data_IF_748691101295
#
_entry.id   IF_748691101295
#
_cell.length_a   1.000
_cell.length_b   1.000
_cell.length_c   1.000
_cell.angle_alpha   90.00
_cell.angle_beta   90.00
_cell.angle_gamma   90.00
#
_symmetry.space_group_name_H-M   'P 1'
#
loop_
_entity.id
_entity.type
_entity.pdbx_description
1 polymer ?
#
# COMPACT_ATOMS: atom_id res chain seq x y z
N UNK A 1 -22.30 -0.05 10.39
CA UNK A 1 -21.20 0.74 9.81
C UNK A 1 -21.03 0.80 8.49
N UNK A 2 -21.46 2.27 7.73
CA UNK A 2 -21.90 2.15 6.15
C UNK A 2 -20.59 1.81 5.47
N UNK A 3 -20.88 1.50 4.41
CA UNK A 3 -19.80 1.38 3.53
C UNK A 3 -20.06 2.52 2.44
N UNK A 4 -18.75 2.62 1.68
CA UNK A 4 -18.23 4.33 0.89
C UNK A 4 -17.33 3.30 -0.39
N UNK A 5 -17.89 3.20 -1.32
CA UNK A 5 -17.60 3.04 -2.82
C UNK A 5 -16.66 3.67 -3.48
N UNK A 6 -15.21 3.80 -3.76
CA UNK A 6 -14.78 5.16 -4.64
C UNK A 6 -14.01 4.21 -5.43
N UNK A 7 -14.56 4.07 -6.74
CA UNK A 7 -14.26 3.55 -8.22
C UNK A 7 -12.41 4.33 -8.63
N UNK A 8 -12.24 5.25 -7.90
CA UNK A 8 -11.07 5.80 -8.24
C UNK A 8 -10.54 6.63 -7.13
N UNK A 9 -9.47 5.80 -7.00
CA UNK A 9 -9.05 5.70 -5.66
C UNK A 9 -8.10 7.25 -5.11
N UNK A 10 -7.36 7.64 -6.15
CA UNK A 10 -6.54 9.16 -6.51
C UNK A 10 -5.62 8.88 -5.86
N UNK A 11 -5.94 9.61 -4.49
CA UNK A 11 -4.43 9.86 -3.35
C UNK A 11 -5.35 9.21 -2.33
N UNK A 12 -6.19 8.48 -2.56
CA UNK A 12 -6.67 7.65 -1.28
C UNK A 12 -7.48 8.63 -0.05
N UNK A 13 -8.23 9.94 -0.62
CA UNK A 13 -8.60 10.72 0.05
C UNK A 13 -10.01 9.84 0.88
N UNK A 14 -10.78 9.50 0.31
CA UNK A 14 -12.39 8.64 0.96
C UNK A 14 -11.52 7.44 1.94
N UNK A 15 -10.48 7.18 1.81
CA UNK A 15 -10.16 6.15 2.58
C UNK A 15 -9.88 6.64 4.15
N UNK A 16 -9.45 7.76 4.25
CA UNK A 16 -8.80 9.09 5.00
C UNK A 16 -10.05 9.67 5.67
N UNK A 17 -11.13 9.52 4.76
CA UNK A 17 -12.52 10.61 5.40
C UNK A 17 -13.01 9.19 5.93
N UNK A 18 -12.68 8.26 5.99
CA UNK A 18 -14.26 7.02 6.29
C UNK A 18 -13.14 6.87 7.27
N UNK A 19 -12.14 6.18 7.35
CA UNK A 19 -11.53 6.11 8.39
C UNK A 19 -11.23 7.26 9.95
N UNK A 20 -11.47 8.34 9.40
CA UNK A 20 -11.76 9.61 11.11
C UNK A 20 -13.16 9.67 11.45
N UNK A 21 -14.23 9.05 10.37
CA UNK A 21 -15.30 9.29 10.34
C UNK A 21 -15.75 7.49 11.06
N UNK A 22 -15.17 6.41 11.44
CA UNK A 22 -15.63 5.43 11.70
C UNK A 22 -16.28 4.73 10.87
N UNK A 23 -16.48 4.96 9.42
CA UNK A 23 -17.17 4.28 8.56
C UNK A 23 -15.90 3.25 7.76
N UNK A 24 -16.43 2.55 6.93
CA UNK A 24 -15.44 1.30 5.69
C UNK A 24 -15.64 1.94 4.17
N UNK A 25 -14.21 2.33 3.75
CA UNK A 25 -13.86 1.96 2.64
C UNK A 25 -13.48 0.86 1.90
N UNK A 26 -14.02 0.84 0.21
CA UNK A 26 -13.52 0.09 -0.73
C UNK A 26 -13.13 1.17 -1.85
N UNK A 27 -12.01 0.91 -2.38
CA UNK A 27 -11.65 1.64 -3.38
C UNK A 27 -10.59 0.79 -4.64
N UNK A 28 -11.07 1.21 -5.21
CA UNK A 28 -10.18 1.23 -6.70
C UNK A 28 -9.43 1.50 -7.01
N UNK A 29 -7.87 1.17 -7.98
CA UNK A 29 -7.09 2.21 -8.78
C UNK A 29 -6.46 1.47 -9.44
N UNK A 30 -6.45 2.02 -10.96
CA UNK A 30 -5.54 1.80 -12.21
C UNK A 30 -4.54 1.16 -11.70
N UNK A 31 -3.78 2.58 -11.67
CA UNK A 31 -1.87 2.59 -11.51
C UNK A 31 -1.71 1.99 -10.12
N UNK A 32 -0.96 0.78 -10.35
CA UNK A 32 -0.23 0.17 -9.08
C UNK A 32 0.39 1.22 -8.46
N UNK A 33 1.28 2.06 -8.80
CA UNK A 33 1.93 2.93 -8.14
C UNK A 33 0.81 4.11 -7.14
N UNK A 34 -0.41 3.74 -7.66
CA UNK A 34 -1.15 4.79 -7.07
C UNK A 34 -1.53 3.97 -5.73
N UNK A 35 -2.00 2.58 -6.11
CA UNK A 35 -2.44 1.51 -5.14
C UNK A 35 -1.16 1.82 -3.91
N UNK A 36 -0.16 1.64 -4.30
CA UNK A 36 0.84 1.68 -3.27
C UNK A 36 1.03 2.92 -2.36
N UNK A 37 1.05 3.92 -3.09
CA UNK A 37 1.05 5.23 -2.19
C UNK A 37 -0.38 5.69 -1.60
N UNK A 38 -1.08 4.99 -1.97
CA UNK A 38 -2.78 4.84 -1.05
C UNK A 38 -2.49 4.45 0.39
N UNK A 39 -1.44 2.81 -0.15
CA UNK A 39 -1.16 2.30 1.46
C UNK A 39 -0.37 2.56 2.48
N UNK A 40 0.72 2.96 2.02
CA UNK A 40 1.24 3.76 2.46
C UNK A 40 0.73 4.99 3.17
N UNK A 41 0.24 5.79 2.30
CA UNK A 41 -0.21 7.19 3.41
C UNK A 41 -1.27 7.02 3.88
N UNK A 42 -2.19 5.66 4.44
CA UNK A 42 -3.09 5.69 5.00
C UNK A 42 -2.01 5.10 6.38
N UNK A 43 -0.77 4.11 5.94
CA UNK A 43 -0.19 3.25 7.41
C UNK A 43 0.19 4.44 7.96
N UNK A 44 0.78 5.46 7.37
CA UNK A 44 1.49 6.83 7.97
C UNK A 44 0.91 7.54 8.99
N UNK A 45 -0.33 8.05 8.48
CA UNK A 45 -1.05 8.31 9.30
C UNK A 45 -2.32 7.81 10.17
N UNK A 46 -2.55 6.61 10.06
CA UNK A 46 -3.14 5.96 11.15
C UNK A 46 -2.30 5.11 12.14
N UNK A 47 -0.60 4.18 12.12
CA UNK A 47 -0.18 3.84 12.53
C UNK A 47 -0.20 2.19 12.11
N UNK A 48 -1.61 2.08 11.52
CA UNK A 48 -1.77 0.32 11.32
C UNK A 48 -0.86 -0.33 10.01
N UNK A 49 -1.09 -1.33 10.13
CA UNK A 49 -0.35 -2.45 9.46
C UNK A 49 -1.36 -3.00 8.34
N UNK A 50 -1.15 -2.09 6.86
CA UNK A 50 -2.07 -3.43 5.73
C UNK A 50 -1.59 -4.24 5.59
N UNK A 51 -2.92 -5.08 5.07
CA UNK A 51 -2.66 -6.64 5.15
C UNK A 51 -3.20 -7.05 4.06
N UNK A 52 -2.76 -7.69 2.82
CA UNK A 52 -3.21 -7.98 1.49
C UNK A 52 -4.44 -9.30 1.80
N UNK A 53 -5.33 -9.36 1.08
CA UNK A 53 -6.44 -10.60 1.46
C UNK A 53 -5.10 -12.23 1.73
N UNK A 54 -4.50 -12.47 0.77
CA UNK A 54 -3.35 -13.52 1.13
C UNK A 54 -2.50 -13.77 2.49
N UNK A 55 -3.10 -12.52 3.60
CA UNK A 55 -1.96 -12.62 4.69
C UNK A 55 -0.74 -11.94 4.69
N UNK A 56 -0.43 -11.85 3.40
CA UNK A 56 1.08 -10.73 3.24
C UNK A 56 0.76 -9.47 3.60
N UNK A 57 1.75 -8.62 4.50
CA UNK A 57 2.00 -7.36 5.16
C UNK A 57 2.75 -6.25 4.29
N UNK A 58 2.00 -5.36 3.49
CA UNK A 58 2.34 -4.37 2.89
C UNK A 58 3.82 -4.68 2.90
N UNK A 59 4.38 -3.87 4.15
CA UNK A 59 5.49 -3.33 4.47
C UNK A 59 6.64 -4.90 4.10
N UNK A 60 6.33 -5.91 4.42
CA UNK A 60 7.00 -7.46 3.92
C UNK A 60 7.54 -7.32 2.27
N UNK A 61 6.37 -7.00 1.66
CA UNK A 61 7.02 -6.54 0.34
C UNK A 61 8.17 -5.69 0.05
N UNK A 62 7.88 -4.57 0.35
CA UNK A 62 8.43 -3.47 0.41
C UNK A 62 10.69 -3.80 0.89
N UNK A 63 9.95 -4.48 1.91
CA UNK A 63 11.39 -4.86 2.47
C UNK A 63 12.24 -5.95 1.47
N UNK A 64 11.23 -7.08 0.82
CA UNK A 64 11.48 -7.90 -0.15
C UNK A 64 12.56 -7.65 -1.44
N UNK A 65 11.68 -6.31 -1.89
CA UNK A 65 12.00 -5.92 -2.79
C UNK A 65 13.34 -4.81 -2.99
N UNK A 66 13.36 -4.38 -1.63
CA UNK A 66 15.14 -3.86 -1.30
C UNK A 66 15.80 -4.35 -1.32
N UNK A 67 15.54 -5.76 -0.86
CA UNK A 67 17.13 -6.93 -0.57
C UNK A 67 17.24 -7.21 -2.17
N UNK A 68 15.78 -7.44 -3.01
CA UNK A 68 16.02 -8.24 -4.01
C UNK A 68 17.06 -7.31 -5.26
N UNK A 69 16.87 -5.68 -5.22
CA UNK A 69 17.31 -4.71 -5.12
C UNK A 69 19.06 -4.40 -5.20
N UNK A 70 19.07 -5.19 -3.82
CA UNK A 70 20.73 -5.29 -3.60
C UNK A 70 21.54 -6.45 -4.26
N UNK A 71 20.99 -7.37 -4.17
CA UNK A 71 21.44 -8.52 -4.60
C UNK A 71 21.69 -8.40 -6.04
N UNK A 72 21.14 -7.77 -7.13
CA UNK A 72 21.61 -8.04 -8.57
C UNK A 72 22.51 -6.97 -9.05
N UNK A 73 22.87 -6.28 -7.67
CA UNK A 73 24.12 -5.24 -8.00
C UNK A 73 25.49 -5.53 -7.63
N UNK A 74 25.62 -7.33 -7.46
CA UNK A 74 26.71 -7.63 -6.39
C UNK A 74 27.77 -8.82 -7.66
N UNK A 75 26.86 -8.92 -9.08
CA UNK A 75 27.48 -9.85 -9.40
C UNK A 75 28.74 -9.29 -10.54
N UNK A 76 29.42 -8.26 -10.80
CA UNK A 76 29.79 -7.23 -11.80
C UNK A 76 31.31 -6.92 -11.60
N UNK A 77 32.10 -7.88 -10.62
CA UNK A 77 33.22 -7.51 -10.30
C UNK A 77 33.97 -8.76 -10.29
N UNK A 78 34.36 -9.53 -10.90
CA UNK A 78 35.84 -10.17 -10.97
C UNK A 78 35.83 -10.78 -12.57
N UNK A 79 36.35 -10.40 -13.27
CA UNK A 79 37.14 -10.89 -14.38
C UNK A 79 37.78 -9.56 -15.03
#
# INVERSE_FOLDING_TARGET
RDLVLDPFGGSGTTLMACEKSGRRARLMELDPKYVDVIVQRWQDWTGKEAIRADGVSFNSLAAAQAAMAITSHAEGADV
#
